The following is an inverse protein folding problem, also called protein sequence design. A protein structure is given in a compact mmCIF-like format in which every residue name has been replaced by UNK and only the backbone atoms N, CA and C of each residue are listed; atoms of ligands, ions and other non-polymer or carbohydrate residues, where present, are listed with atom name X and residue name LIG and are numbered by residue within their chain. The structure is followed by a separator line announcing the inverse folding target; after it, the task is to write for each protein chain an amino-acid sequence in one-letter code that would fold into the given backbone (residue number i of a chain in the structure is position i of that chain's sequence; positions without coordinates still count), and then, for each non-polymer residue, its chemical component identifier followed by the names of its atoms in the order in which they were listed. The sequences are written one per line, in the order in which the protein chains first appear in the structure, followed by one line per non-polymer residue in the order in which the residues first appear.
data_IF_347365116350
#
_entry.id   IF_347365116350
#
_cell.length_a   1.000
_cell.length_b   1.000
_cell.length_c   1.000
_cell.angle_alpha   90.00
_cell.angle_beta   90.00
_cell.angle_gamma   90.00
#
_symmetry.space_group_name_H-M   'P 1'
#
loop_
_entity.id
_entity.type
_entity.pdbx_description
1 polymer ?
#
# COMPACT_ATOMS: atom_id res chain seq x y z
N UNK A 1 -17.37 -49.52 25.00
CA UNK A 1 -17.43 -48.55 24.72
C UNK A 1 -16.99 -47.09 25.35
N UNK A 2 -15.77 -47.42 25.53
CA UNK A 2 -14.59 -45.97 25.74
C UNK A 2 -13.58 -45.64 24.90
N UNK A 3 -13.36 -46.42 23.74
CA UNK A 3 -12.08 -46.14 22.73
C UNK A 3 -12.78 -44.50 21.61
N UNK A 4 -14.17 -44.39 21.42
CA UNK A 4 -14.93 -44.10 20.72
C UNK A 4 -15.14 -42.53 21.29
N UNK A 5 -14.70 -41.95 22.03
CA UNK A 5 -15.03 -40.69 22.71
C UNK A 5 -13.94 -39.91 22.69
N UNK A 6 -12.36 -40.81 22.58
CA UNK A 6 -11.18 -39.92 22.44
C UNK A 6 -11.03 -39.69 21.07
N UNK A 7 -11.86 -39.91 19.77
CA UNK A 7 -11.21 -40.25 18.41
C UNK A 7 -12.15 -38.59 18.53
N UNK A 8 -13.15 -38.49 18.85
CA UNK A 8 -14.03 -36.88 18.92
C UNK A 8 -13.38 -35.76 19.46
N UNK A 9 -12.70 -36.03 20.68
CA UNK A 9 -11.81 -34.54 20.74
C UNK A 9 -10.57 -34.39 20.13
N UNK A 10 -10.13 -35.21 19.59
CA UNK A 10 -8.97 -34.84 18.99
C UNK A 10 -9.08 -34.10 17.15
N UNK A 11 -10.22 -34.04 16.88
CA UNK A 11 -10.94 -33.04 15.66
C UNK A 11 -10.91 -32.24 16.37
N UNK A 12 -11.66 -32.10 17.30
CA UNK A 12 -12.28 -30.70 17.42
C UNK A 12 -11.25 -29.12 17.94
N UNK A 13 -9.67 -30.19 18.32
CA UNK A 13 -8.67 -28.97 18.64
C UNK A 13 -7.83 -28.60 17.48
N UNK A 14 -8.20 -29.89 16.17
CA UNK A 14 -7.16 -29.20 14.56
C UNK A 14 -7.67 -28.10 13.84
N UNK A 15 -9.12 -27.32 14.27
CA UNK A 15 -10.43 -26.54 13.58
C UNK A 15 -9.49 -25.11 14.13
N UNK A 16 -8.91 -25.28 15.41
CA UNK A 16 -8.74 -23.98 15.84
C UNK A 16 -7.27 -23.14 15.06
N UNK A 17 -6.67 -24.16 14.82
CA UNK A 17 -5.47 -22.98 14.40
C UNK A 17 -5.17 -22.68 12.65
N UNK A 18 -6.32 -21.94 12.12
CA UNK A 18 -6.04 -21.23 11.77
C UNK A 18 -5.68 -20.06 12.02
N UNK A 19 -3.65 -20.11 12.27
CA UNK A 19 -3.27 -19.84 12.83
C UNK A 19 -3.24 -18.04 11.58
N UNK A 20 -3.57 -16.94 11.86
CA UNK A 20 -3.57 -15.34 11.83
C UNK A 20 -1.92 -15.45 11.56
N UNK A 21 -1.15 -16.03 10.08
CA UNK A 21 0.10 -15.59 10.18
C UNK A 21 0.20 -13.94 10.20
N UNK A 22 0.26 -13.47 11.52
CA UNK A 22 0.48 -11.73 11.48
C UNK A 22 1.74 -11.64 10.63
N UNK A 23 1.69 -11.49 9.17
CA UNK A 23 2.93 -11.42 8.90
C UNK A 23 3.57 -9.94 9.07
N UNK A 24 4.80 -10.04 10.15
CA UNK A 24 5.88 -9.17 11.18
C UNK A 24 5.70 -8.14 9.74
N UNK A 25 5.64 -7.16 9.77
CA UNK A 25 5.92 -5.96 9.42
C UNK A 25 7.38 -5.39 8.89
N UNK A 26 7.97 -6.32 7.96
CA UNK A 26 9.51 -5.97 7.97
C UNK A 26 9.39 -4.39 6.81
N UNK A 27 10.20 -3.77 7.47
CA UNK A 27 10.54 -2.58 7.14
C UNK A 27 11.35 -2.37 5.94
N UNK A 28 11.54 -2.06 5.17
CA UNK A 28 12.68 -1.45 4.09
C UNK A 28 12.48 -3.14 3.12
N UNK A 29 11.82 -4.18 3.18
CA UNK A 29 11.49 -4.66 2.54
C UNK A 29 11.41 -4.62 1.05
N UNK A 30 12.72 -4.51 0.47
CA UNK A 30 12.83 -4.56 -1.28
C UNK A 30 11.86 -6.08 -2.05
N UNK A 31 11.79 -6.94 -1.44
CA UNK A 31 10.50 -7.94 -2.15
C UNK A 31 9.49 -7.98 -1.96
N UNK A 32 8.78 -7.28 -1.36
CA UNK A 32 7.60 -6.74 -1.67
C UNK A 32 7.38 -5.84 -2.56
N UNK A 33 8.27 -4.67 -2.58
CA UNK A 33 7.73 -3.51 -4.13
C UNK A 33 8.18 -4.22 -5.24
N UNK A 34 9.36 -5.45 -5.46
CA UNK A 34 9.08 -6.73 -6.31
C UNK A 34 8.17 -7.29 -6.79
N UNK A 35 6.94 -7.97 -5.60
CA UNK A 35 6.04 -8.44 -6.13
C UNK A 35 4.80 -7.49 -6.87
N UNK A 36 4.68 -6.34 -5.81
CA UNK A 36 3.77 -5.31 -6.26
C UNK A 36 3.91 -5.30 -8.05
N UNK A 37 5.48 -4.70 -8.43
CA UNK A 37 5.74 -4.32 -9.42
C UNK A 37 5.68 -5.16 -10.04
N UNK A 38 5.91 -7.19 -9.94
CA UNK A 38 5.68 -7.56 -11.34
C UNK A 38 4.09 -8.60 -11.33
N UNK A 39 2.76 -7.91 -10.42
CA UNK A 39 2.02 -8.21 -10.18
C UNK A 39 0.98 -6.85 -10.37
N UNK A 40 1.53 -5.66 -10.82
CA UNK A 40 0.70 -4.49 -11.22
C UNK A 40 -0.98 -4.62 -12.32
N UNK A 41 -1.16 -5.57 -12.82
CA UNK A 41 -2.16 -5.67 -13.92
C UNK A 41 -3.19 -6.59 -12.47
N UNK A 42 -2.60 -6.97 -11.62
CA UNK A 42 -3.58 -8.08 -10.73
C UNK A 42 -3.24 -8.03 -9.58
N UNK A 43 -3.09 -6.74 -9.01
CA UNK A 43 -3.02 -5.99 -7.51
C UNK A 43 -3.87 -6.78 -6.65
N UNK A 44 -3.37 -7.15 -5.62
CA UNK A 44 -4.69 -7.38 -4.46
C UNK A 44 -4.45 -6.61 -3.30
N UNK A 45 -5.56 -6.70 -2.30
CA UNK A 45 -5.60 -5.72 -1.00
C UNK A 45 -3.98 -6.08 -0.36
N UNK A 46 -3.99 -7.05 -0.52
CA UNK A 46 -2.60 -7.87 0.79
C UNK A 46 -1.75 -7.62 -0.03
N UNK A 47 -1.10 -7.59 -1.13
CA UNK A 47 0.10 -7.14 -2.04
C UNK A 47 0.58 -5.56 -1.70
N UNK A 48 -0.77 -4.61 -1.58
CA UNK A 48 -0.59 -3.28 -1.26
C UNK A 48 -0.09 -2.71 0.04
N UNK A 49 -0.89 -3.89 0.83
CA UNK A 49 -1.00 -3.78 2.21
C UNK A 49 0.31 -4.08 2.77
N UNK A 50 0.92 -4.99 2.54
CA UNK A 50 1.92 -5.56 2.67
C UNK A 50 3.38 -4.86 2.23
N UNK A 51 3.37 -4.08 0.81
CA UNK A 51 4.12 -2.91 0.51
C UNK A 51 4.55 -1.62 1.29
N UNK A 52 2.71 -1.23 1.39
CA UNK A 52 2.51 -0.12 2.18
C UNK A 52 3.01 -0.68 4.10
N UNK A 53 3.28 -1.68 4.19
CA UNK A 53 3.72 -2.25 5.62
C UNK A 53 5.38 -1.37 5.54
N UNK A 54 6.31 -1.68 4.53
CA UNK A 54 7.55 -1.69 4.20
C UNK A 54 7.86 -0.13 4.51
N UNK A 55 6.96 0.83 4.45
CA UNK A 55 7.35 1.99 4.00
C UNK A 55 7.89 2.72 5.97
N UNK A 56 8.99 3.58 6.26
CA UNK A 56 9.50 3.47 7.82
C UNK A 56 10.76 5.04 7.14
N UNK A 57 11.08 5.81 7.89
CA UNK A 57 11.56 6.73 7.86
C UNK A 57 13.24 6.36 7.78
N UNK A 58 13.62 5.22 8.48
CA UNK A 58 14.88 4.46 8.56
C UNK A 58 15.34 4.07 6.96
N UNK A 59 14.22 4.00 5.80
CA UNK A 59 14.48 3.18 4.76
C UNK A 59 15.46 4.16 3.53
N UNK A 60 15.49 5.46 4.17
CA UNK A 60 16.22 6.68 3.20
C UNK A 60 18.14 6.38 3.39
N UNK A 61 18.05 5.36 4.26
CA UNK A 61 19.57 4.83 3.48
C UNK A 61 19.84 3.91 2.81
N UNK A 62 18.98 3.08 2.38
CA UNK A 62 19.02 2.52 1.60
C UNK A 62 18.06 3.25 -0.14
N UNK A 63 19.17 3.79 -0.34
CA UNK A 63 18.83 3.97 -2.11
C UNK A 63 18.03 3.64 -3.15
N UNK A 64 17.85 2.09 -3.00
CA UNK A 64 17.90 1.54 -3.97
C UNK A 64 16.06 1.09 -3.16
N UNK A 65 16.01 0.72 -2.66
CA UNK A 65 14.81 0.69 -1.83
C UNK A 65 13.86 2.26 -2.08
N UNK A 66 14.55 3.15 -1.52
CA UNK A 66 13.97 4.44 -1.49
C UNK A 66 13.59 4.75 -2.79
N UNK A 67 14.73 4.80 -3.80
CA UNK A 67 13.86 5.18 -5.41
C UNK A 67 12.92 3.72 -6.19
N UNK A 68 13.15 2.91 -5.72
CA UNK A 68 12.68 2.03 -6.57
C UNK A 68 10.83 2.07 -5.96
N UNK A 69 10.90 1.96 -4.30
CA UNK A 69 9.76 1.85 -3.46
C UNK A 69 8.96 3.09 -3.71
N UNK A 70 9.51 4.49 -4.33
CA UNK A 70 8.60 5.99 -4.56
C UNK A 70 8.12 5.31 -6.05
N UNK A 71 9.18 4.85 -6.82
CA UNK A 71 8.45 4.26 -8.16
C UNK A 71 7.35 3.35 -7.89
N UNK A 72 6.96 2.57 -7.46
CA UNK A 72 6.04 1.21 -7.59
C UNK A 72 4.66 2.30 -6.53
N UNK A 73 4.90 2.95 -5.95
CA UNK A 73 4.14 3.37 -4.94
C UNK A 73 2.79 4.81 -6.42
N UNK A 74 3.89 5.33 -7.05
CA UNK A 74 3.01 5.92 -8.54
C UNK A 74 2.80 5.17 -9.04
N UNK A 75 3.04 4.25 -9.49
CA UNK A 75 2.74 3.38 -10.27
C UNK A 75 1.16 2.62 -9.88
N UNK A 76 1.22 2.38 -8.70
CA UNK A 76 -0.07 1.48 -8.28
C UNK A 76 -1.58 2.80 -8.02
N UNK A 77 -0.96 4.10 -7.71
CA UNK A 77 -2.00 4.97 -7.67
C UNK A 77 -2.16 5.43 -9.18
N UNK A 78 -1.55 5.36 -9.94
CA UNK A 78 -1.93 5.45 -11.57
C UNK A 78 -2.78 4.09 -11.85
N UNK A 79 -2.36 3.14 -11.57
CA UNK A 79 -3.31 1.71 -11.89
C UNK A 79 -4.19 1.53 -11.43
N UNK A 80 -4.60 1.71 -10.07
CA UNK A 80 -5.24 0.83 -9.12
C UNK A 80 -6.01 1.62 -8.31
N UNK A 81 -6.58 3.52 -8.36
CA UNK A 81 -6.33 4.33 -7.21
C UNK A 81 -7.34 3.94 -5.83
N UNK A 82 -8.78 3.34 -6.69
CA UNK A 82 -9.30 2.73 -5.72
C UNK A 82 -8.90 1.89 -4.87
N UNK A 83 -7.98 0.69 -5.00
CA UNK A 83 -7.55 0.30 -4.00
C UNK A 83 -6.11 0.63 -3.67
N UNK A 84 -5.37 1.63 -3.77
CA UNK A 84 -4.71 2.07 -3.09
C UNK A 84 -5.21 3.04 -2.27
N UNK A 85 -6.24 3.72 -2.32
CA UNK A 85 -7.16 4.23 -0.91
C UNK A 85 -7.77 3.20 -0.18
N UNK A 86 -8.29 1.79 -0.39
CA UNK A 86 -9.06 1.41 0.21
C UNK A 86 -8.35 0.45 1.18
N UNK A 87 -6.22 0.68 1.07
CA UNK A 87 -5.73 -0.25 1.23
C UNK A 87 -4.85 0.98 2.75
N UNK A 88 -5.22 2.36 2.19
CA UNK A 88 -4.54 3.22 3.28
C UNK A 88 -5.31 3.66 4.42
N UNK A 89 -6.60 3.32 4.16
CA UNK A 89 -7.38 3.82 4.84
C UNK A 89 -7.50 2.68 6.29
N UNK A 90 -7.49 1.61 5.73
CA UNK A 90 -7.21 0.04 6.82
C UNK A 90 -6.18 0.64 8.05
N UNK A 91 -6.66 0.33 9.15
CA UNK A 91 -5.68 0.70 10.19
C UNK A 91 -4.08 0.14 10.52
N UNK A 92 -3.68 -0.95 9.44
CA UNK A 92 -2.38 -1.78 9.10
C UNK A 92 -1.22 -1.11 8.54
N UNK A 93 -1.80 0.38 7.68
CA UNK A 93 -0.65 0.86 7.65
C UNK A 93 -0.18 1.65 8.47
N UNK A 94 0.46 1.10 9.57
CA UNK A 94 0.87 1.90 10.56
C UNK A 94 1.70 3.81 10.60
N UNK A 95 2.04 4.10 9.40
CA UNK A 95 2.60 4.95 8.88
C UNK A 95 1.83 5.83 7.56
N UNK A 96 0.57 5.90 7.62
CA UNK A 96 -0.12 6.57 6.31
C UNK A 96 0.46 8.38 6.32
N UNK A 97 1.07 8.82 7.10
CA UNK A 97 1.57 10.02 6.59
C UNK A 97 3.22 9.74 6.08
N UNK A 98 3.70 8.84 6.15
CA UNK A 98 5.09 7.75 5.33
C UNK A 98 4.34 8.76 4.36
N UNK A 99 3.53 7.55 3.58
CA UNK A 99 2.88 7.19 2.22
C UNK A 99 2.48 8.30 1.27
N UNK A 100 1.76 9.53 2.27
CA UNK A 100 1.45 11.18 2.04
C UNK A 100 2.78 11.78 1.73
N UNK A 101 3.74 11.62 2.59
CA UNK A 101 4.96 12.03 2.43
C UNK A 101 6.00 11.70 1.06
N UNK A 102 5.84 10.51 0.95
CA UNK A 102 6.74 9.59 -0.28
C UNK A 102 5.74 10.33 -1.76
N UNK A 103 4.29 10.69 -1.41
CA UNK A 103 3.34 10.93 -2.78
C UNK A 103 3.45 12.05 -2.94
N UNK A 104 3.78 12.71 -1.91
CA UNK A 104 3.96 14.12 -2.06
C UNK A 104 5.59 14.86 -2.36
N UNK A 105 6.48 13.87 -2.27
CA UNK A 105 8.09 14.05 -3.19
C UNK A 105 8.72 12.46 -3.95
N UNK A 106 7.90 12.76 -5.01
CA UNK A 106 8.07 11.74 -5.88
C UNK A 106 9.71 12.38 -6.16
N UNK A 107 10.51 10.75 -6.51
CA UNK A 107 12.37 10.57 -6.90
C UNK A 107 12.01 11.08 -8.23
N UNK A 108 10.91 10.43 -9.52
CA UNK A 108 11.10 10.44 -10.55
C UNK A 108 9.90 11.73 -10.95
N UNK A 109 9.52 11.90 -12.59
CA UNK A 109 8.66 12.56 -13.18
C UNK A 109 7.77 11.40 -13.62
N UNK A 110 6.34 12.34 -13.04
CA UNK A 110 5.06 11.18 -13.08
C UNK A 110 3.98 12.08 -14.15
N UNK A 111 3.37 11.79 -14.80
CA UNK A 111 1.42 12.37 -15.37
C UNK A 111 0.65 12.71 -14.36
N UNK A 112 1.53 13.86 -13.15
CA UNK A 112 0.34 14.34 -12.13
C UNK A 112 -0.92 14.48 -12.70
N UNK A 113 -1.37 14.94 -13.74
CA UNK A 113 -2.56 15.23 -13.97
C UNK A 113 -3.34 14.49 -14.32
N UNK A 114 -2.73 13.19 -14.86
CA UNK A 114 -3.80 12.02 -15.24
C UNK A 114 -3.76 11.42 -13.98
N UNK A 115 -3.03 11.23 -13.06
CA UNK A 115 -2.99 9.88 -11.76
C UNK A 115 -4.18 10.91 -10.93
N UNK A 116 -3.63 12.21 -10.71
CA UNK A 116 -4.89 12.95 -10.11
C UNK A 116 -6.55 12.96 -10.18
N UNK A 117 -6.55 13.33 -11.97
CA UNK A 117 -7.71 12.73 -12.79
C UNK A 117 -8.41 11.66 -12.09
N UNK A 118 -7.65 10.30 -12.29
CA UNK A 118 -7.72 8.82 -11.63
C UNK A 118 -8.52 8.95 -10.15
N UNK A 119 -7.40 9.58 -9.17
CA UNK A 119 -7.80 9.55 -7.81
C UNK A 119 -9.13 10.60 -7.38
N UNK A 120 -9.31 11.56 -8.86
CA UNK A 120 -10.61 12.40 -8.19
C UNK A 120 -11.85 11.73 -8.69
N UNK A 121 -11.36 10.80 -9.41
CA UNK A 121 -12.61 10.00 -10.47
C UNK A 121 -12.87 8.93 -9.38
N UNK A 122 -12.32 8.28 -7.90
CA UNK A 122 -12.31 7.07 -7.62
C UNK A 122 -13.71 6.85 -6.58
N UNK A 123 -14.32 6.26 -6.29
CA UNK A 123 -15.75 6.16 -5.87
C UNK A 123 -15.56 6.88 -4.29
N UNK A 124 -14.58 6.75 -3.69
CA UNK A 124 -13.99 6.97 -2.22
C UNK A 124 -14.60 8.74 -2.11
N UNK A 125 -14.99 9.02 -0.77
CA UNK A 125 -15.43 10.38 -0.65
C UNK A 125 -14.76 11.09 0.58
N UNK A 126 -14.32 10.18 1.34
CA UNK A 126 -12.99 10.22 2.29
C UNK A 126 -12.24 11.41 2.39
N UNK A 127 -11.94 11.88 3.83
CA UNK A 127 -10.72 13.00 4.03
C UNK A 127 -9.39 12.33 3.65
N UNK A 128 -8.95 10.94 3.15
CA UNK A 128 -7.96 10.67 3.06
C UNK A 128 -7.77 10.97 1.36
N UNK A 129 -8.65 10.73 0.78
CA UNK A 129 -8.79 11.01 -0.71
C UNK A 129 -8.21 12.28 -0.82
N UNK A 130 -9.04 13.48 -0.17
CA UNK A 130 -8.43 14.74 -0.13
C UNK A 130 -6.70 14.83 0.24
N UNK A 131 -6.24 14.28 0.91
CA UNK A 131 -5.06 14.30 1.53
C UNK A 131 -4.21 14.09 0.18
N UNK A 132 -4.56 12.47 -0.08
CA UNK A 132 -4.02 12.06 -1.63
C UNK A 132 -3.98 13.17 -2.40
N UNK A 133 -4.93 13.59 -2.70
CA UNK A 133 -5.74 14.62 -3.90
C UNK A 133 -4.43 15.82 -3.61
N UNK A 134 -4.15 16.33 -2.23
CA UNK A 134 -3.35 17.37 -2.29
C UNK A 134 -1.76 17.11 -2.20
N UNK A 135 -1.33 15.83 -1.80
CA UNK A 135 -0.04 15.20 -1.78
C UNK A 135 0.26 15.33 -3.83
N UNK A 136 -0.54 15.10 -3.96
CA UNK A 136 0.02 15.10 -5.82
C UNK A 136 -0.12 16.30 -6.38
N UNK A 137 -0.93 17.53 -6.02
CA UNK A 137 -0.86 18.70 -6.30
C UNK A 137 0.41 19.15 -5.67
N UNK A 138 0.90 19.09 -4.52
CA UNK A 138 1.93 19.33 -3.86
C UNK A 138 3.81 19.15 -4.68
N UNK A 139 3.32 17.80 -5.57
CA UNK A 139 4.54 17.41 -5.93
C UNK A 139 4.80 17.81 -7.49
N UNK A 140 3.15 18.32 -8.34
CA UNK A 140 3.08 18.75 -9.00
C UNK A 140 3.89 20.48 -8.92
N UNK A 141 3.56 20.97 -8.06
CA UNK A 141 3.91 22.22 -7.82
C UNK A 141 5.53 22.49 -7.99
N UNK A 142 5.75 21.31 -6.67
CA UNK A 142 7.50 21.19 -7.31
C UNK A 142 7.94 21.03 -8.48
N UNK A 143 7.43 20.49 -9.22
CA UNK A 143 8.26 20.50 -11.01
C UNK A 143 7.70 22.13 -11.09
N UNK A 144 6.97 22.66 -10.88
CA UNK A 144 6.43 23.60 -11.65
C UNK A 144 5.02 23.57 -12.41
N UNK A 145 4.45 22.43 -12.25
CA UNK A 145 3.38 21.75 -13.06
C UNK A 145 2.05 22.96 -12.46
N UNK A 146 1.17 23.31 -13.09
CA UNK A 146 -0.12 23.55 -12.94
C UNK A 146 -1.17 22.94 -12.93
N UNK A 147 -1.53 22.04 -12.29
CA UNK A 147 -2.90 21.61 -11.99
C UNK A 147 -4.08 22.16 -12.75
N UNK A 148 -4.76 21.40 -13.45
CA UNK A 148 -5.87 21.77 -13.95
C UNK A 148 -7.32 21.25 -12.73
N UNK A 149 -8.06 21.79 -12.37
CA UNK A 149 -8.83 21.53 -11.42
C UNK A 149 -10.48 21.38 -11.79
#
# INVERSE_FOLDING_TARGET
MRTKKYILTIILTLMLSTLFAQTDCVKCEIEKVKIVSENMDSLTFRMVADFFCTFDTSCSIDAEYSEWSNEILYNVLDRDPDLFLKVLQQEKVDDIQLVLNETENPIHEFDYQTIYDKVKNTKSKDELKIRVLKAIESAAAKEGIKMKN
#
